data_IF_486402811140
#
_entry.id   IF_486402811140
#
_cell.length_a   1.000
_cell.length_b   1.000
_cell.length_c   1.000
_cell.angle_alpha   90.00
_cell.angle_beta   90.00
_cell.angle_gamma   90.00
#
_symmetry.space_group_name_H-M   'P 1'
#
loop_
_entity.id
_entity.type
_entity.pdbx_description
1 polymer ?
#
# COMPACT_ATOMS: atom_id res chain seq x y z
N UNK A 1 10.54 23.58 -44.60
CA UNK A 1 8.98 22.36 -43.71
C UNK A 1 9.14 22.84 -42.39
N UNK A 2 7.79 24.13 -41.99
CA UNK A 2 7.40 23.91 -40.66
C UNK A 2 7.08 22.77 -39.84
N UNK A 3 8.36 22.45 -39.29
CA UNK A 3 7.70 21.21 -38.69
C UNK A 3 6.35 21.71 -37.00
N UNK A 4 5.11 21.17 -37.47
CA UNK A 4 4.16 21.03 -36.40
C UNK A 4 5.03 21.18 -35.19
N UNK A 5 5.46 22.01 -34.30
CA UNK A 5 5.64 21.70 -32.49
C UNK A 5 4.39 22.07 -32.23
N UNK A 6 4.55 20.40 -31.31
CA UNK A 6 3.36 19.91 -30.22
C UNK A 6 3.62 21.71 -29.21
N UNK A 7 1.91 22.04 -29.11
CA UNK A 7 2.11 22.80 -27.64
C UNK A 7 1.78 21.86 -26.44
N UNK A 8 2.30 20.89 -26.45
CA UNK A 8 2.18 19.83 -24.86
C UNK A 8 3.43 19.06 -25.07
N UNK A 9 3.94 18.96 -23.77
CA UNK A 9 5.01 17.38 -23.80
C UNK A 9 4.13 15.81 -23.40
N UNK A 10 4.46 15.28 -24.25
CA UNK A 10 3.70 13.73 -23.88
C UNK A 10 4.78 13.11 -22.69
N UNK A 11 4.01 13.04 -21.83
CA UNK A 11 4.64 12.31 -20.56
C UNK A 11 4.45 10.81 -20.50
N UNK A 12 2.89 10.29 -20.72
CA UNK A 12 3.00 8.88 -20.79
C UNK A 12 1.40 8.32 -21.25
N UNK A 13 1.11 7.30 -20.97
CA UNK A 13 -0.31 6.60 -21.63
C UNK A 13 -0.99 5.72 -20.07
N UNK A 14 -2.11 6.07 -20.40
CA UNK A 14 -3.14 5.26 -19.29
C UNK A 14 -3.94 4.91 -19.65
N UNK A 15 -4.92 4.05 -18.75
CA UNK A 15 -6.21 2.86 -19.06
C UNK A 15 -7.39 3.80 -18.57
N UNK A 16 -8.00 4.67 -18.98
CA UNK A 16 -9.15 5.12 -18.35
C UNK A 16 -10.86 4.64 -18.91
N UNK A 17 -11.81 5.23 -18.47
CA UNK A 17 -13.29 4.98 -18.96
C UNK A 17 -13.73 5.95 -19.93
N UNK A 18 -14.38 6.03 -20.55
CA UNK A 18 -15.25 7.25 -21.74
C UNK A 18 -16.05 7.50 -20.18
N UNK A 19 -16.63 8.66 -20.16
CA UNK A 19 -17.37 9.26 -19.12
C UNK A 19 -18.62 9.00 -19.85
N UNK A 20 -19.31 9.12 -21.31
CA UNK A 20 -20.62 8.52 -21.47
C UNK A 20 -21.22 7.34 -21.87
N UNK A 21 -19.80 6.02 -22.00
CA UNK A 21 -20.67 4.67 -22.40
C UNK A 21 -19.76 3.81 -21.77
N UNK A 22 -18.81 3.97 -21.08
CA UNK A 22 -18.33 3.67 -19.57
C UNK A 22 -17.38 2.82 -20.03
N UNK A 23 -17.09 2.16 -21.36
CA UNK A 23 -16.48 1.78 -22.05
C UNK A 23 -14.43 2.02 -21.75
N UNK A 24 -13.77 1.04 -21.53
CA UNK A 24 -12.17 1.39 -21.51
C UNK A 24 -11.83 1.62 -22.31
N UNK A 25 -11.02 3.00 -22.44
CA UNK A 25 -10.67 3.71 -23.37
C UNK A 25 -9.03 3.70 -22.95
N UNK A 26 -7.93 4.34 -23.96
CA UNK A 26 -6.74 4.44 -23.82
C UNK A 26 -6.25 6.08 -24.13
N UNK A 27 -5.61 6.62 -22.97
CA UNK A 27 -5.38 8.15 -22.91
C UNK A 27 -3.98 7.94 -22.90
N UNK A 28 -3.78 9.23 -23.48
CA UNK A 28 -1.95 10.03 -22.52
C UNK A 28 -1.89 10.81 -22.02
N UNK A 29 -0.93 10.73 -21.10
CA UNK A 29 -0.99 11.72 -19.94
C UNK A 29 0.13 13.34 -21.05
N UNK A 30 -0.36 14.01 -21.08
CA UNK A 30 0.21 14.91 -21.58
C UNK A 30 0.47 16.29 -20.23
N UNK A 31 1.56 17.19 -20.60
CA UNK A 31 2.06 18.44 -19.32
C UNK A 31 1.42 19.91 -20.22
N UNK A 32 0.86 20.19 -20.14
CA UNK A 32 0.41 21.58 -20.56
C UNK A 32 0.11 22.73 -19.96
N UNK A 33 0.95 23.97 -20.23
CA UNK A 33 0.91 25.24 -19.30
C UNK A 33 1.06 24.73 -17.89
N UNK A 34 2.15 24.55 -17.75
CA UNK A 34 2.35 23.15 -16.66
C UNK A 34 1.69 22.90 -15.77
N UNK A 35 0.49 21.88 -16.63
CA UNK A 35 -0.56 21.35 -15.65
C UNK A 35 -0.63 19.87 -16.66
N UNK A 36 -1.30 18.85 -15.88
CA UNK A 36 -1.30 18.14 -16.35
C UNK A 36 -2.46 17.51 -16.64
N UNK A 37 -2.89 16.27 -17.60
CA UNK A 37 -3.98 16.56 -18.32
C UNK A 37 -3.94 14.85 -19.09
N UNK A 38 -4.73 14.23 -18.90
CA UNK A 38 -5.29 13.25 -19.31
C UNK A 38 -6.25 13.38 -20.95
N UNK A 39 -5.62 13.31 -22.03
CA UNK A 39 -6.28 13.30 -23.20
C UNK A 39 -6.77 12.26 -23.55
N UNK A 40 -8.12 11.73 -24.33
CA UNK A 40 -8.40 10.80 -24.20
C UNK A 40 -9.47 10.34 -25.74
N UNK A 41 -9.41 9.41 -26.04
CA UNK A 41 -10.97 9.47 -26.96
C UNK A 41 -11.41 8.13 -27.26
N UNK A 42 -12.53 7.99 -26.97
CA UNK A 42 -13.42 6.69 -27.50
C UNK A 42 -14.09 6.71 -28.57
N UNK A 43 -13.22 5.44 -29.22
CA UNK A 43 -13.70 5.64 -30.50
C UNK A 43 -15.40 4.77 -30.92
N UNK A 44 -15.88 4.23 -30.01
CA UNK A 44 -17.18 3.90 -29.59
C UNK A 44 -18.17 4.89 -30.04
N UNK A 45 -18.14 5.88 -29.44
CA UNK A 45 -18.74 6.92 -29.19
C UNK A 45 -18.21 8.49 -29.77
N UNK A 46 -16.72 8.30 -30.12
CA UNK A 46 -16.44 9.22 -30.62
C UNK A 46 -16.52 10.47 -29.95
N UNK A 47 -16.29 10.18 -28.73
CA UNK A 47 -16.31 11.34 -27.51
C UNK A 47 -14.74 11.77 -26.75
N UNK A 48 -14.26 12.67 -27.01
CA UNK A 48 -12.90 13.52 -27.46
C UNK A 48 -13.34 13.99 -26.08
N UNK A 49 -11.86 13.87 -25.16
CA UNK A 49 -12.03 14.20 -23.66
C UNK A 49 -10.92 14.94 -23.06
N UNK A 50 -10.12 16.10 -22.45
CA UNK A 50 -9.08 16.59 -22.09
C UNK A 50 -9.71 16.76 -20.51
N UNK A 51 -9.22 15.77 -19.56
CA UNK A 51 -9.20 15.87 -18.36
C UNK A 51 -8.06 16.43 -17.49
N UNK A 52 -8.11 17.07 -16.34
CA UNK A 52 -6.68 17.93 -15.66
C UNK A 52 -6.90 16.94 -14.41
N UNK A 53 -5.79 15.91 -14.61
CA UNK A 53 -5.16 15.35 -13.81
C UNK A 53 -4.64 16.46 -12.70
N UNK A 54 -3.35 17.24 -12.75
CA UNK A 54 -2.75 18.32 -11.08
C UNK A 54 -2.69 19.45 -12.25
N UNK A 55 -2.91 20.77 -11.00
CA UNK A 55 -2.78 21.63 -11.56
C UNK A 55 -1.25 22.38 -11.20
N UNK A 56 0.00 21.47 -11.21
CA UNK A 56 1.17 21.19 -10.48
C UNK A 56 1.75 20.05 -11.06
N UNK A 57 2.74 20.38 -12.40
CA UNK A 57 3.33 19.41 -13.30
C UNK A 57 4.62 18.85 -12.73
N UNK A 58 5.10 19.76 -11.87
CA UNK A 58 6.21 19.10 -11.00
C UNK A 58 5.88 18.29 -9.88
N UNK A 59 5.17 18.63 -9.14
CA UNK A 59 4.86 18.05 -8.15
C UNK A 59 4.34 16.45 -8.72
N UNK A 60 3.57 16.55 -9.40
CA UNK A 60 2.76 15.14 -10.36
C UNK A 60 4.23 14.46 -10.91
N UNK A 61 5.20 14.90 -11.68
CA UNK A 61 6.60 14.28 -12.07
C UNK A 61 6.75 13.84 -10.56
N UNK A 62 7.30 14.58 -9.46
CA UNK A 62 8.33 13.84 -8.43
C UNK A 62 7.44 13.03 -7.25
N UNK A 63 6.39 12.81 -7.73
CA UNK A 63 5.23 11.75 -7.30
C UNK A 63 5.64 10.57 -8.13
N UNK A 64 6.11 10.27 -9.50
CA UNK A 64 6.13 9.52 -9.93
C UNK A 64 7.55 9.13 -10.17
N UNK A 65 8.25 10.20 -10.34
CA UNK A 65 10.00 9.69 -11.06
C UNK A 65 10.64 9.97 -9.53
N UNK A 66 10.64 10.76 -8.71
CA UNK A 66 11.63 10.62 -7.55
C UNK A 66 10.70 9.88 -5.72
N UNK A 67 9.04 9.70 -5.73
CA UNK A 67 8.70 8.86 -4.59
C UNK A 67 8.50 7.81 -4.46
N UNK A 68 8.55 6.90 -5.96
CA UNK A 68 7.97 5.92 -6.56
C UNK A 68 9.39 5.15 -5.88
N UNK A 69 9.27 3.94 -4.92
CA UNK A 69 10.74 3.07 -5.03
C UNK A 69 10.27 2.16 -5.89
N UNK A 70 11.76 1.88 -6.30
CA UNK A 70 11.73 0.50 -7.25
C UNK A 70 11.28 -0.41 -6.46
N UNK A 71 11.04 -1.51 -7.12
CA UNK A 71 10.62 -2.71 -6.37
C UNK A 71 11.88 -3.40 -5.70
N UNK A 72 12.45 -3.53 -4.59
CA UNK A 72 13.50 -4.22 -4.14
C UNK A 72 13.17 -5.91 -4.22
N UNK A 73 14.43 -6.45 -4.42
CA UNK A 73 14.01 -8.26 -4.57
C UNK A 73 14.09 -8.35 -2.84
N UNK A 74 13.75 -9.50 -2.16
CA UNK A 74 13.47 -9.91 -0.87
C UNK A 74 15.19 -10.58 -0.32
N UNK A 75 15.25 -9.47 0.45
CA UNK A 75 16.85 -9.80 1.11
C UNK A 75 17.13 -11.24 1.37
N UNK A 76 16.49 -12.02 1.85
CA UNK A 76 16.37 -13.58 1.96
C UNK A 76 14.95 -14.49 1.42
N UNK A 77 15.55 -15.41 1.13
CA UNK A 77 14.41 -16.52 0.18
C UNK A 77 14.28 -17.58 1.46
N UNK A 78 12.72 -17.59 1.92
CA UNK A 78 12.97 -18.58 2.57
C UNK A 78 11.80 -20.10 2.14
N UNK A 79 11.15 -19.82 1.02
CA UNK A 79 10.90 -21.04 0.22
C UNK A 79 11.63 -21.86 -0.58
N UNK A 80 11.68 -23.05 -0.55
CA UNK A 80 12.19 -24.01 -1.85
C UNK A 80 12.11 -23.66 -3.26
N UNK A 81 12.29 -23.57 -3.99
CA UNK A 81 11.95 -23.51 -5.76
C UNK A 81 11.83 -24.86 -6.18
N UNK A 82 10.65 -25.20 -6.51
CA UNK A 82 10.19 -26.73 -7.34
C UNK A 82 10.00 -26.53 -8.75
N UNK A 83 8.82 -25.80 -8.62
CA UNK A 83 7.75 -24.58 -9.96
C UNK A 83 8.26 -23.90 -10.28
N UNK A 84 8.86 -23.26 -9.43
CA UNK A 84 8.73 -21.49 -10.21
C UNK A 84 7.12 -21.32 -9.47
N UNK A 85 6.92 -19.42 -9.90
CA UNK A 85 5.58 -18.76 -9.93
C UNK A 85 5.10 -19.25 -10.72
N UNK A 86 3.52 -19.43 -10.74
CA UNK A 86 2.72 -19.07 -9.41
C UNK A 86 2.71 -20.10 -8.40
N UNK A 87 3.46 -21.22 -8.91
CA UNK A 87 3.51 -22.72 -8.04
C UNK A 87 3.76 -22.58 -6.60
N UNK A 88 4.85 -21.90 -6.30
CA UNK A 88 5.71 -22.09 -5.27
C UNK A 88 5.19 -20.52 -4.60
N UNK A 89 4.53 -20.36 -3.61
CA UNK A 89 3.83 -19.40 -3.28
C UNK A 89 4.32 -19.02 -1.75
N UNK A 90 5.42 -17.78 -1.79
CA UNK A 90 5.95 -17.70 -0.32
C UNK A 90 7.68 -16.59 -1.05
N UNK A 91 8.13 -16.71 -0.13
CA UNK A 91 9.61 -16.09 -0.77
C UNK A 91 10.44 -17.06 -1.29
N UNK A 92 9.71 -16.98 -2.35
CA UNK A 92 11.08 -17.86 -3.24
C UNK A 92 12.34 -17.30 -3.94
N UNK A 93 12.92 -18.11 -4.70
CA UNK A 93 13.97 -17.53 -5.62
C UNK A 93 13.36 -16.84 -6.91
N UNK A 94 12.21 -16.61 -7.17
CA UNK A 94 11.51 -16.28 -8.14
C UNK A 94 10.59 -15.19 -8.28
N UNK A 95 10.77 -14.97 -6.47
CA UNK A 95 10.18 -13.92 -5.92
C UNK A 95 10.92 -12.18 -6.49
N UNK A 96 9.93 -11.99 -7.01
CA UNK A 96 10.64 -9.98 -7.97
C UNK A 96 10.39 -8.89 -6.59
N UNK A 97 9.86 -9.41 -5.55
CA UNK A 97 8.95 -8.13 -4.17
C UNK A 97 9.23 -8.49 -2.77
N UNK A 98 10.11 -7.39 -1.90
CA UNK A 98 10.20 -8.07 -0.46
C UNK A 98 8.78 -7.32 0.14
N UNK A 99 8.64 -7.63 1.40
CA UNK A 99 7.67 -7.42 2.11
C UNK A 99 7.63 -6.08 2.77
N UNK A 100 7.13 -4.87 2.10
CA UNK A 100 7.42 -3.59 2.09
C UNK A 100 6.31 -3.10 3.19
N UNK A 101 5.35 -3.60 3.85
CA UNK A 101 4.44 -3.66 5.23
C UNK A 101 3.90 -4.55 5.45
N UNK A 102 4.64 -5.03 6.75
CA UNK A 102 4.28 -6.20 7.55
C UNK A 102 3.40 -5.70 8.16
N UNK A 103 1.92 -6.31 8.25
CA UNK A 103 0.68 -6.62 9.14
C UNK A 103 0.77 -7.11 10.74
N UNK A 104 0.80 -7.09 11.92
CA UNK A 104 1.09 -7.70 13.05
C UNK A 104 -0.48 -7.54 13.93
N UNK A 105 -0.98 -8.58 13.67
CA UNK A 105 -2.64 -8.75 14.36
C UNK A 105 -2.43 -8.96 15.84
N UNK A 106 -2.31 -8.23 16.98
CA UNK A 106 -1.88 -8.72 18.11
C UNK A 106 -3.39 -8.92 19.09
N UNK A 107 -4.79 -8.81 18.28
CA UNK A 107 -6.01 -9.21 18.75
C UNK A 107 -6.89 -9.33 17.68
N UNK A 108 -7.60 -10.10 17.67
CA UNK A 108 -8.98 -9.81 17.40
C UNK A 108 -10.28 -9.22 17.87
N UNK A 109 -10.03 -8.84 18.87
CA UNK A 109 -10.96 -8.23 20.23
C UNK A 109 -11.48 -6.40 19.46
N UNK A 110 -12.73 -6.10 19.57
CA UNK A 110 -12.40 -4.38 18.94
C UNK A 110 -13.54 -4.12 19.72
N UNK A 111 -13.91 -2.95 20.15
CA UNK A 111 -14.66 -1.85 20.72
C UNK A 111 -15.99 -1.41 19.98
N UNK A 112 -15.62 -1.74 18.79
CA UNK A 112 -16.52 -1.12 17.76
C UNK A 112 -17.18 -2.79 16.98
N UNK A 113 -18.19 -2.53 16.13
CA UNK A 113 -18.77 -3.06 15.81
C UNK A 113 -19.73 -2.47 14.19
N UNK A 114 -18.15 -2.88 13.02
CA UNK A 114 -18.66 -2.06 12.15
C UNK A 114 -19.42 -3.05 11.64
N UNK A 115 -20.88 -2.29 10.37
CA UNK A 115 -21.51 -3.57 9.94
C UNK A 115 -20.49 -4.03 8.79
N UNK A 116 -19.18 -3.35 8.35
CA UNK A 116 -18.69 -4.40 7.39
C UNK A 116 -16.95 -4.70 8.27
N UNK A 117 -16.44 -5.57 8.15
CA UNK A 117 -15.18 -5.23 9.38
C UNK A 117 -14.16 -6.62 8.30
N UNK A 118 -13.42 -6.30 7.35
CA UNK A 118 -12.52 -7.41 6.79
C UNK A 118 -12.12 -8.42 7.76
N UNK A 119 -11.69 -7.97 8.39
CA UNK A 119 -10.63 -8.88 9.93
C UNK A 119 -12.24 -9.45 10.55
N UNK A 120 -13.44 -9.37 10.62
CA UNK A 120 -14.44 -9.84 11.24
C UNK A 120 -14.27 -9.88 12.76
N UNK A 121 -13.62 -8.92 13.15
CA UNK A 121 -13.48 -8.22 14.78
C UNK A 121 -14.52 -7.44 15.30
N UNK A 122 -14.98 -8.05 17.03
CA UNK A 122 -15.67 -6.85 17.38
C UNK A 122 -15.88 -7.77 18.78
N UNK A 123 -16.94 -6.68 19.74
CA UNK A 123 -16.99 -6.64 21.14
C UNK A 123 -17.11 -8.23 21.13
N UNK A 124 -17.86 -9.04 20.58
CA UNK A 124 -18.07 -10.61 21.11
C UNK A 124 -17.08 -11.44 21.15
N UNK A 125 -15.70 -11.14 20.39
CA UNK A 125 -14.43 -11.80 20.42
C UNK A 125 -13.35 -11.36 21.88
N UNK A 126 -14.23 -11.00 22.90
CA UNK A 126 -13.32 -10.81 24.10
C UNK A 126 -12.16 -11.27 24.49
N UNK A 127 -11.60 -10.98 25.26
CA UNK A 127 -9.70 -11.40 25.63
C UNK A 127 -9.17 -12.48 24.22
N UNK A 128 -9.61 -12.49 22.95
CA UNK A 128 -8.51 -12.62 21.87
C UNK A 128 -7.23 -12.14 22.12
N UNK A 129 -6.41 -11.93 22.76
CA UNK A 129 -5.44 -11.04 22.74
C UNK A 129 -3.84 -12.12 22.87
N UNK A 130 -3.16 -11.84 21.78
CA UNK A 130 -1.99 -12.68 21.26
C UNK A 130 -0.71 -11.99 22.71
N UNK A 131 -0.36 -13.24 22.75
CA UNK A 131 0.79 -12.92 24.03
C UNK A 131 1.82 -12.47 23.81
N UNK A 132 2.75 -11.20 24.55
CA UNK A 132 3.38 -10.54 24.44
C UNK A 132 5.05 -11.44 23.91
N UNK A 133 5.01 -12.34 24.19
CA UNK A 133 6.01 -13.36 23.45
C UNK A 133 5.62 -13.74 22.12
N UNK A 134 4.48 -13.94 21.90
CA UNK A 134 3.98 -14.59 20.38
C UNK A 134 4.59 -13.11 19.61
N UNK A 135 3.88 -12.44 19.73
CA UNK A 135 4.22 -10.75 19.07
C UNK A 135 5.77 -10.55 18.83
N UNK A 136 6.48 -10.95 19.68
CA UNK A 136 7.75 -10.79 20.11
C UNK A 136 8.58 -11.87 18.83
N UNK A 137 7.78 -13.31 18.86
CA UNK A 137 8.37 -14.03 17.99
C UNK A 137 7.88 -13.83 16.25
N UNK A 138 6.72 -12.82 15.99
CA UNK A 138 6.19 -12.43 15.00
C UNK A 138 7.37 -11.96 14.51
N UNK A 139 7.45 -10.38 15.33
CA UNK A 139 8.81 -9.55 15.06
C UNK A 139 9.98 -9.97 14.65
N UNK A 140 10.41 -10.89 15.70
CA UNK A 140 11.59 -11.96 15.23
C UNK A 140 12.01 -11.92 13.88
N UNK A 141 11.19 -13.16 13.49
CA UNK A 141 10.60 -13.48 12.20
C UNK A 141 10.69 -12.73 11.19
N UNK A 142 9.91 -11.45 11.29
CA UNK A 142 9.71 -10.70 10.42
C UNK A 142 11.11 -10.34 9.90
N UNK A 143 12.06 -9.36 11.46
CA UNK A 143 13.50 -9.03 11.23
C UNK A 143 14.75 -9.93 10.10
N UNK A 144 14.38 -11.22 10.95
CA UNK A 144 14.90 -12.35 10.32
C UNK A 144 15.39 -12.12 8.89
N UNK A 145 13.81 -11.95 8.11
CA UNK A 145 13.53 -12.32 6.70
C UNK A 145 13.86 -11.02 6.10
N UNK A 146 13.73 -9.77 6.55
CA UNK A 146 13.22 -8.57 5.88
C UNK A 146 15.13 -7.74 6.26
N UNK A 147 15.82 -8.33 7.43
CA UNK A 147 16.80 -7.18 8.21
C UNK A 147 16.52 -6.12 8.86
N UNK A 148 16.11 -5.05 7.72
CA UNK A 148 15.33 -3.69 8.03
C UNK A 148 14.54 -3.40 7.47
N UNK A 149 13.17 -4.20 8.11
CA UNK A 149 11.90 -3.91 7.64
C UNK A 149 11.16 -2.88 7.31
N UNK A 150 10.93 -2.23 6.24
CA UNK A 150 10.41 -0.77 5.98
C UNK A 150 9.34 -0.25 6.69
N UNK A 151 8.09 -1.21 6.97
CA UNK A 151 7.13 -0.72 7.86
C UNK A 151 6.24 -2.03 8.70
N UNK A 152 6.71 -1.95 9.70
CA UNK A 152 6.10 -2.57 10.95
C UNK A 152 4.24 -1.98 10.92
N UNK A 153 3.16 -2.26 10.87
CA UNK A 153 1.74 -2.26 11.42
C UNK A 153 1.58 -2.96 12.43
N UNK A 154 1.04 -2.24 13.57
CA UNK A 154 0.45 -2.96 14.26
C UNK A 154 -1.06 -2.54 14.39
N UNK A 155 -1.91 -3.89 14.58
CA UNK A 155 -3.32 -4.06 14.01
C UNK A 155 -4.06 -5.27 14.51
N UNK A 156 -5.25 -5.56 13.97
CA UNK A 156 -5.84 -6.42 14.61
C UNK A 156 -7.51 -6.07 14.65
N UNK A 157 -8.45 -5.66 15.71
CA UNK A 157 -9.98 -5.20 15.70
C UNK A 157 -9.74 -4.24 16.44
N UNK A 158 -9.00 -3.62 17.73
CA UNK A 158 -8.58 -2.79 18.03
C UNK A 158 -7.74 -2.55 19.25
N UNK A 159 -6.28 -2.38 18.65
CA UNK A 159 -4.91 -2.90 19.21
C UNK A 159 -4.58 -2.28 20.21
N UNK A 160 -4.83 -0.59 20.43
CA UNK A 160 -5.06 -0.02 21.66
C UNK A 160 -5.56 -0.68 22.67
N UNK A 161 -6.69 -1.76 22.65
CA UNK A 161 -6.92 -2.10 23.75
C UNK A 161 -6.45 -3.50 24.03
N UNK A 162 -5.05 -4.18 23.61
CA UNK A 162 -3.95 -5.05 23.72
C UNK A 162 -3.72 -4.19 25.30
N UNK A 163 -3.40 -5.28 26.38
CA UNK A 163 -3.16 -5.19 28.01
C UNK A 163 -1.57 -4.31 27.83
N UNK A 164 -1.10 -5.39 26.90
CA UNK A 164 0.51 -4.94 26.59
C UNK A 164 0.55 -3.97 25.61
N UNK A 165 -0.05 -3.31 25.04
CA UNK A 165 -0.13 -2.08 24.02
C UNK A 165 1.02 -1.67 24.13
N UNK A 166 1.46 -0.75 24.65
CA UNK A 166 2.99 -0.42 24.78
C UNK A 166 4.38 -0.71 24.89
N UNK A 167 3.85 -2.03 25.27
CA UNK A 167 5.74 -3.07 25.49
C UNK A 167 5.33 -3.74 24.14
N UNK A 168 4.54 -3.66 23.75
CA UNK A 168 4.49 -4.40 21.64
C UNK A 168 5.10 -3.02 21.12
N UNK A 169 4.64 -1.44 21.35
CA UNK A 169 5.64 -0.66 21.10
C UNK A 169 6.86 -0.52 21.41
N UNK A 170 7.13 -0.56 22.35
CA UNK A 170 8.51 -0.55 22.52
C UNK A 170 9.22 -1.88 22.29
N UNK A 171 8.84 -2.97 21.82
CA UNK A 171 9.42 -3.95 21.37
C UNK A 171 9.52 -3.85 20.03
N UNK A 172 8.89 -3.30 19.19
CA UNK A 172 8.89 -3.07 18.10
C UNK A 172 10.60 -2.09 17.28
N UNK A 173 10.64 -0.91 18.41
CA UNK A 173 11.70 -0.01 18.41
C UNK A 173 12.77 -0.53 19.14
N UNK A 174 12.98 -1.44 19.17
CA UNK A 174 13.86 -2.37 19.95
C UNK A 174 14.84 -2.93 18.64
N UNK A 175 13.83 -3.18 17.84
CA UNK A 175 13.85 -3.62 16.82
C UNK A 175 14.48 -2.68 15.18
N UNK A 176 15.03 -3.26 13.95
CA UNK A 176 15.75 -2.42 13.12
C UNK A 176 14.69 -1.55 12.22
N UNK A 177 13.39 -1.49 12.34
CA UNK A 177 12.33 -1.31 11.85
C UNK A 177 12.54 0.18 11.69
N UNK A 178 12.17 1.00 10.23
CA UNK A 178 12.35 2.24 9.70
C UNK A 178 11.35 2.93 9.98
N UNK A 179 9.63 2.25 9.99
CA UNK A 179 8.51 2.86 10.43
C UNK A 179 7.49 2.12 11.34
N UNK A 180 7.40 2.43 12.33
CA UNK A 180 5.89 1.97 13.19
C UNK A 180 4.74 2.41 12.87
N UNK A 181 3.91 1.59 12.45
CA UNK A 181 2.59 2.27 12.60
C UNK A 181 1.87 1.63 13.56
N UNK A 182 0.21 2.33 13.68
CA UNK A 182 -0.77 1.67 14.05
C UNK A 182 -1.37 2.11 13.73
N UNK A 183 -2.36 0.91 13.39
CA UNK A 183 -4.13 1.12 13.02
C UNK A 183 -5.26 0.89 13.91
N UNK A 184 -5.81 2.51 14.63
CA UNK A 184 -6.68 2.12 15.07
C UNK A 184 -7.68 3.02 15.37
N UNK A 185 -9.07 2.74 15.63
CA UNK A 185 -10.00 3.61 15.59
C UNK A 185 -10.20 4.44 16.00
N UNK A 186 -9.11 4.90 16.81
CA UNK A 186 -8.90 6.08 18.07
C UNK A 186 -9.67 6.59 19.01
N UNK A 187 -10.38 5.86 19.10
CA UNK A 187 -11.42 6.26 20.34
C UNK A 187 -10.99 6.36 22.25
N UNK A 188 -10.11 5.19 22.29
CA UNK A 188 -9.13 5.62 23.57
C UNK A 188 -8.01 6.69 23.55
N UNK A 189 -7.42 6.99 21.97
CA UNK A 189 -6.77 8.36 22.16
C UNK A 189 -7.54 9.61 21.78
N UNK A 190 -8.97 9.66 22.07
CA UNK A 190 -9.63 10.84 21.55
C UNK A 190 -10.27 10.62 23.42
N UNK A 191 -10.27 10.18 24.15
CA UNK A 191 -11.04 10.15 25.53
C UNK A 191 -9.44 9.85 26.65
N UNK A 192 -8.19 9.92 26.64
CA UNK A 192 -6.88 10.31 27.30
C UNK A 192 -6.15 11.59 27.28
#
# INVERSE_FOLDING_TARGET
>A
MSGRIRDYLFYDTAISVCSECLRRVEGKIIIQDEKVYMDKLCYSCAKKEKVLLSDDAEYYRRCREVYVKPSEMPERWNTPMKYGCPYDCGLCPSHEQHSCLTLIEVTDHCNLKCPICYADSGPERKEDYRTLEHIIQMLDAVVENELEPDVIQISGGEPTLHPDFFAILDAVKERPVQHLMVNTNGIRIANE
#
